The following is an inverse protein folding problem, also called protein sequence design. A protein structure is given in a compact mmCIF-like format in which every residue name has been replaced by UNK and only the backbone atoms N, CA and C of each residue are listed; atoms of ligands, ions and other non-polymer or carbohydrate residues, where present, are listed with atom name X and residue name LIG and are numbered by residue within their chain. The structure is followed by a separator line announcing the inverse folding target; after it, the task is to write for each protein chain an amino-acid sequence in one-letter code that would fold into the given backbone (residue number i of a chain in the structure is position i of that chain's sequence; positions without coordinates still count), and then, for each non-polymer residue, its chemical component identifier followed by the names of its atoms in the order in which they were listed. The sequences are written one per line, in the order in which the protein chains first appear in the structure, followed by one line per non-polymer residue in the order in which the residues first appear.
data_IF_577266347814
#
_entry.id   IF_577266347814
#
_cell.length_a   1.000
_cell.length_b   1.000
_cell.length_c   1.000
_cell.angle_alpha   90.00
_cell.angle_beta   90.00
_cell.angle_gamma   90.00
#
_symmetry.space_group_name_H-M   'P 1'
#
loop_
_entity.id
_entity.type
_entity.pdbx_description
1 polymer ?
#
# COMPACT_ATOMS: atom_id res chain seq x y z
N UNK A 1 17.50 20.57 13.84
CA UNK A 1 16.23 19.75 13.67
C UNK A 1 15.09 20.01 14.59
N UNK A 2 14.39 20.43 14.16
CA UNK A 2 13.12 21.19 15.24
C UNK A 2 12.55 19.45 15.32
N UNK A 3 12.57 19.12 17.02
CA UNK A 3 12.25 18.58 18.08
C UNK A 3 10.63 18.15 17.73
N UNK A 4 9.79 19.15 16.73
CA UNK A 4 8.55 18.88 16.68
C UNK A 4 8.70 17.96 15.31
N UNK A 5 8.96 18.12 14.38
CA UNK A 5 8.87 17.52 13.21
C UNK A 5 9.97 16.58 12.96
N UNK A 6 9.55 15.39 12.24
CA UNK A 6 9.84 14.15 11.71
C UNK A 6 10.50 14.63 10.59
N UNK A 7 11.97 14.02 10.02
CA UNK A 7 12.09 13.99 8.09
C UNK A 7 11.17 12.96 7.51
N UNK A 8 10.95 14.12 6.40
CA UNK A 8 9.28 13.26 6.02
C UNK A 8 9.95 12.14 4.40
N UNK A 9 9.11 10.78 4.77
CA UNK A 9 9.68 9.71 3.95
C UNK A 9 10.17 10.54 2.54
N UNK A 10 10.34 10.07 1.41
CA UNK A 10 10.57 9.92 -0.24
C UNK A 10 9.88 10.28 -0.37
N UNK A 11 9.58 11.69 -1.19
CA UNK A 11 8.09 12.21 -2.11
C UNK A 11 8.30 10.90 -3.22
N UNK A 12 7.00 10.55 -3.61
CA UNK A 12 6.02 9.58 -4.76
C UNK A 12 5.51 10.77 -5.69
N UNK A 13 4.66 10.38 -6.55
CA UNK A 13 3.78 10.46 -7.41
C UNK A 13 2.42 9.76 -6.45
N UNK A 14 1.99 10.06 -5.99
CA UNK A 14 0.95 8.80 -5.22
C UNK A 14 -0.62 9.72 -5.05
N UNK A 15 -1.19 10.59 -6.06
CA UNK A 15 -2.35 11.19 -5.80
C UNK A 15 -3.71 9.90 -5.92
N UNK A 16 -3.20 8.94 -6.72
CA UNK A 16 -4.22 8.12 -7.46
C UNK A 16 -3.44 6.95 -7.25
N UNK A 17 -3.88 5.40 -7.08
CA UNK A 17 -3.51 4.35 -6.41
C UNK A 17 -4.90 3.46 -7.32
N UNK A 18 -3.83 2.26 -8.35
CA UNK A 18 -4.59 1.26 -9.17
C UNK A 18 -3.86 0.02 -8.58
N UNK A 19 -4.62 -0.90 -7.99
CA UNK A 19 -4.14 -2.51 -7.58
C UNK A 19 -4.65 -3.11 -9.46
N UNK A 20 -3.48 -3.90 -9.27
CA UNK A 20 -3.72 -4.82 -10.43
C UNK A 20 -3.31 -6.05 -10.42
N UNK A 21 -4.17 -7.65 -10.50
CA UNK A 21 -3.81 -8.66 -9.69
C UNK A 21 -2.58 -9.32 -10.84
N UNK A 22 -1.79 -9.65 -10.21
CA UNK A 22 -0.52 -10.40 -10.51
C UNK A 22 -1.13 -11.63 -11.13
N UNK A 23 -1.99 -12.18 -11.35
CA UNK A 23 -2.31 -13.18 -11.94
C UNK A 23 -2.95 -12.75 -13.41
N UNK A 24 -2.97 -11.52 -13.67
CA UNK A 24 -3.64 -10.94 -14.65
C UNK A 24 -3.10 -10.04 -15.73
N UNK A 25 -2.18 -10.51 -16.17
CA UNK A 25 -1.46 -10.30 -16.73
C UNK A 25 -1.47 -9.20 -18.20
N UNK A 26 -2.70 -8.86 -18.69
CA UNK A 26 -3.50 -8.25 -19.93
C UNK A 26 -3.68 -6.87 -19.04
N UNK A 27 -3.94 -6.56 -17.89
CA UNK A 27 -3.78 -5.01 -17.18
C UNK A 27 -2.78 -4.83 -17.23
N UNK A 28 -1.45 -5.31 -17.07
CA UNK A 28 -0.51 -4.65 -16.98
C UNK A 28 -0.32 -3.49 -17.75
N UNK A 29 -0.58 -3.70 -19.31
CA UNK A 29 -0.28 -2.43 -20.00
C UNK A 29 -1.60 -1.32 -20.08
N UNK A 30 -2.74 -1.79 -20.07
CA UNK A 30 -3.78 -1.08 -19.46
C UNK A 30 -3.11 -0.09 -18.37
N UNK A 31 -3.10 -0.78 -17.14
CA UNK A 31 -2.63 0.00 -15.60
C UNK A 31 -1.21 1.24 -16.43
N UNK A 32 -0.37 0.44 -17.01
CA UNK A 32 0.47 1.40 -17.53
C UNK A 32 0.23 2.75 -18.20
N UNK A 33 -0.62 2.39 -19.22
CA UNK A 33 -1.40 3.50 -20.08
C UNK A 33 -2.45 4.40 -19.09
N UNK A 34 -2.39 4.32 -17.88
CA UNK A 34 -3.67 4.86 -17.08
C UNK A 34 -2.83 6.07 -16.76
N UNK A 35 -4.32 6.77 -16.02
CA UNK A 35 -3.54 7.93 -15.75
C UNK A 35 -3.73 7.91 -14.02
N UNK A 36 -3.38 6.61 -13.72
CA UNK A 36 -3.05 6.46 -12.03
C UNK A 36 -1.43 6.81 -12.05
N UNK A 37 -1.01 7.55 -10.89
CA UNK A 37 -0.11 7.57 -10.57
C UNK A 37 1.15 6.85 -10.17
N UNK A 38 0.28 5.17 -9.11
CA UNK A 38 0.33 4.42 -8.00
C UNK A 38 -0.04 3.24 -8.77
N UNK A 39 1.31 2.20 -9.25
CA UNK A 39 0.34 1.05 -9.55
C UNK A 39 1.38 -0.04 -8.47
N UNK A 40 0.10 -0.89 -7.73
CA UNK A 40 0.78 -1.95 -7.34
C UNK A 40 -0.05 -3.26 -7.74
N UNK A 41 1.26 -3.74 -8.04
CA UNK A 41 1.12 -5.34 -9.06
C UNK A 41 0.79 -6.59 -7.59
N UNK A 42 -0.43 -6.97 -7.49
CA UNK A 42 -0.99 -7.59 -6.30
C UNK A 42 -0.56 -9.15 -6.61
N UNK A 43 -0.05 -9.70 -5.39
CA UNK A 43 0.05 -10.94 -5.13
C UNK A 43 -0.85 -11.36 -4.27
N UNK A 44 -1.34 -10.66 -3.31
CA UNK A 44 -2.77 -11.12 -1.74
C UNK A 44 -3.84 -11.45 -2.59
N UNK A 45 -4.29 -10.62 -2.21
CA UNK A 45 -5.87 -11.02 -1.66
C UNK A 45 -6.49 -11.29 -3.41
N UNK A 46 -6.53 -10.70 -4.21
CA UNK A 46 -6.75 -10.57 -5.74
C UNK A 46 -6.29 -11.75 -6.73
N UNK A 47 -5.33 -12.72 -5.89
CA UNK A 47 -4.82 -13.85 -6.30
C UNK A 47 -4.99 -14.85 -5.99
N UNK A 48 -5.85 -16.01 -6.47
CA UNK A 48 -6.20 -17.21 -5.93
C UNK A 48 -5.24 -17.98 -5.49
N UNK A 49 -5.32 -18.80 -4.57
CA UNK A 49 -3.90 -20.11 -3.94
C UNK A 49 -3.25 -20.57 -5.03
N UNK A 50 -3.45 -21.06 -6.04
CA UNK A 50 -3.28 -21.90 -6.95
C UNK A 50 -2.15 -21.16 -8.24
N UNK A 51 -2.75 -20.10 -7.99
CA UNK A 51 -2.30 -18.44 -8.64
C UNK A 51 -0.90 -18.11 -8.51
N UNK A 52 -0.60 -17.89 -7.17
CA UNK A 52 0.36 -17.05 -6.33
C UNK A 52 1.71 -17.34 -6.83
N UNK A 53 2.37 -18.28 -7.15
CA UNK A 53 3.46 -19.11 -7.76
C UNK A 53 3.70 -18.18 -9.67
N UNK A 54 2.39 -18.52 -10.18
CA UNK A 54 2.61 -17.91 -11.44
C UNK A 54 2.51 -16.20 -11.53
N UNK A 55 1.69 -15.96 -10.52
CA UNK A 55 1.37 -14.68 -10.61
C UNK A 55 2.60 -13.71 -10.33
N UNK A 56 3.21 -14.31 -9.25
CA UNK A 56 4.77 -13.80 -8.72
C UNK A 56 5.66 -13.67 -10.02
N UNK A 57 5.81 -14.54 -10.61
CA UNK A 57 6.90 -14.75 -11.94
C UNK A 57 6.17 -13.78 -13.24
N UNK A 58 5.08 -13.39 -13.18
CA UNK A 58 4.19 -12.56 -14.18
C UNK A 58 4.64 -10.78 -13.61
N UNK A 59 4.21 -10.77 -11.95
CA UNK A 59 5.22 -9.96 -11.49
C UNK A 59 6.42 -9.22 -12.03
N UNK A 60 7.20 -10.39 -11.63
CA UNK A 60 9.08 -9.83 -11.92
C UNK A 60 8.95 -9.49 -13.51
N UNK A 61 8.49 -10.29 -14.30
CA UNK A 61 8.34 -9.94 -15.63
C UNK A 61 8.00 -8.55 -16.27
N UNK A 62 6.94 -8.07 -15.55
CA UNK A 62 6.09 -6.56 -15.79
C UNK A 62 6.79 -5.65 -15.08
N UNK A 63 7.31 -5.54 -14.33
CA UNK A 63 8.88 -5.10 -13.68
C UNK A 63 9.91 -4.81 -14.85
N UNK A 64 10.23 -6.02 -15.24
CA UNK A 64 11.26 -5.31 -15.88
C UNK A 64 11.23 -5.23 -17.17
N UNK A 65 10.45 -5.51 -17.80
CA UNK A 65 10.04 -5.86 -19.09
C UNK A 65 8.88 -4.01 -19.44
N UNK A 66 8.87 -3.78 -18.87
CA UNK A 66 7.88 -2.27 -18.72
C UNK A 66 7.79 -0.81 -18.40
N UNK A 67 8.36 -0.25 -19.19
CA UNK A 67 8.73 0.84 -18.48
C UNK A 67 7.71 1.99 -17.73
N UNK A 68 7.77 2.00 -16.77
CA UNK A 68 6.73 2.30 -15.07
C UNK A 68 7.41 3.52 -15.17
N UNK A 69 8.94 3.84 -15.40
CA UNK A 69 9.10 5.30 -14.18
C UNK A 69 9.20 5.94 -15.89
N UNK A 70 9.29 5.58 -16.67
CA UNK A 70 9.22 6.40 -18.09
C UNK A 70 7.95 6.79 -18.46
N UNK A 71 6.60 6.39 -18.09
CA UNK A 71 5.66 6.29 -18.17
C UNK A 71 5.00 7.23 -16.86
N UNK A 72 5.85 7.89 -15.88
CA UNK A 72 5.43 8.47 -14.61
C UNK A 72 4.64 7.86 -13.81
N UNK A 73 5.13 6.59 -14.06
CA UNK A 73 4.41 5.29 -12.26
C UNK A 73 5.04 5.20 -11.46
N UNK A 74 5.04 5.08 -10.10
CA UNK A 74 5.18 4.87 -9.38
C UNK A 74 5.23 3.02 -9.25
N UNK A 75 5.89 2.42 -9.05
CA UNK A 75 5.71 0.85 -9.62
C UNK A 75 5.56 0.44 -7.70
N UNK A 76 5.04 -0.54 -7.44
CA UNK A 76 4.67 -1.28 -6.46
C UNK A 76 4.35 -2.69 -6.29
N UNK A 77 4.78 -3.96 -5.55
CA UNK A 77 4.23 -4.92 -5.13
C UNK A 77 3.45 -5.13 -4.14
N UNK A 78 2.22 -5.33 -3.92
CA UNK A 78 1.61 -5.68 -2.45
C UNK A 78 1.93 -7.65 -2.05
N UNK A 79 2.67 -7.77 -1.81
CA UNK A 79 3.13 -9.00 -1.42
C UNK A 79 2.14 -9.91 -0.60
N UNK A 80 2.49 -10.95 -0.45
CA UNK A 80 1.12 -12.24 0.72
C UNK A 80 1.55 -11.84 2.03
N UNK A 81 0.86 -11.72 3.19
CA UNK A 81 0.74 -11.61 4.76
C UNK A 81 1.78 -12.27 5.02
N UNK A 82 2.07 -11.83 6.03
CA UNK A 82 3.11 -12.60 7.24
C UNK A 82 2.60 -13.89 7.95
N UNK A 83 1.42 -13.98 7.91
CA UNK A 83 0.74 -15.02 8.19
C UNK A 83 0.36 -16.01 6.92
N UNK A 84 0.89 -16.13 6.01
CA UNK A 84 0.83 -17.07 4.75
C UNK A 84 2.37 -17.57 4.47
N UNK A 85 2.51 -18.97 4.24
CA UNK A 85 3.73 -19.64 3.69
C UNK A 85 4.32 -18.88 2.01
N UNK A 86 3.59 -17.95 1.49
CA UNK A 86 3.79 -17.27 0.67
C UNK A 86 5.19 -16.15 0.75
N UNK A 87 5.04 -14.94 1.51
CA UNK A 87 5.42 -14.12 1.72
C UNK A 87 6.96 -13.94 1.34
N UNK A 88 7.43 -15.08 2.21
CA UNK A 88 9.25 -14.19 1.87
C UNK A 88 9.52 -14.80 0.82
N UNK A 89 9.21 -15.67 -0.08
CA UNK A 89 9.29 -15.94 -1.34
C UNK A 89 8.85 -14.43 -2.40
N UNK A 90 7.53 -14.02 -2.52
CA UNK A 90 7.07 -12.89 -2.89
C UNK A 90 8.27 -11.99 -2.39
N UNK A 91 9.55 -11.71 -0.90
CA UNK A 91 10.29 -10.56 -1.07
C UNK A 91 11.35 -11.40 -1.72
N UNK A 92 11.81 -12.71 -1.73
CA UNK A 92 13.09 -12.62 -2.35
C UNK A 92 13.07 -12.68 -3.66
N UNK A 93 12.41 -13.40 -4.34
CA UNK A 93 12.20 -13.68 -5.77
C UNK A 93 12.24 -11.94 -6.18
N UNK A 94 11.12 -11.28 -5.46
CA UNK A 94 10.44 -9.81 -6.47
C UNK A 94 11.63 -9.22 -5.99
N UNK A 95 12.59 -9.38 -5.17
CA UNK A 95 13.49 -8.41 -4.72
C UNK A 95 14.75 -8.56 -5.30
N UNK A 96 14.87 -10.05 -5.33
CA UNK A 96 16.32 -10.14 -6.42
C UNK A 96 16.56 -10.01 -7.92
N UNK A 97 14.73 -10.13 -8.29
CA UNK A 97 14.93 -10.46 -9.94
C UNK A 97 14.31 -9.03 -10.18
N UNK A 98 13.83 -8.36 -9.63
CA UNK A 98 13.54 -6.96 -10.23
C UNK A 98 12.91 -5.59 -9.51
N UNK A 99 14.15 -5.87 -8.10
CA UNK A 99 13.69 -4.61 -7.38
C UNK A 99 14.91 -3.90 -7.63
N UNK A 100 15.98 -3.55 -8.95
CA UNK A 100 16.34 -2.42 -9.37
C UNK A 100 15.39 -1.48 -9.80
N UNK A 101 14.37 -1.70 -10.23
CA UNK A 101 13.25 -1.14 -10.79
C UNK A 101 12.29 -0.78 -9.90
N UNK A 102 12.12 -1.55 -8.81
CA UNK A 102 10.61 -0.98 -7.83
C UNK A 102 10.63 0.05 -7.14
N UNK A 103 10.17 0.16 -7.11
CA UNK A 103 9.87 1.89 -6.06
C UNK A 103 9.66 1.32 -4.68
N UNK A 104 8.67 0.47 -4.36
CA UNK A 104 7.88 -0.12 -2.96
C UNK A 104 7.96 -0.90 -2.91
N UNK A 105 7.63 -1.76 -1.43
CA UNK A 105 6.83 -3.17 -1.32
C UNK A 105 5.40 -2.54 -0.52
N UNK A 106 4.34 -3.02 -0.48
CA UNK A 106 3.25 -2.88 0.06
C UNK A 106 3.05 -4.29 1.09
N UNK A 107 3.28 -4.09 2.13
CA UNK A 107 3.08 -5.19 3.44
C UNK A 107 1.80 -4.87 3.78
N UNK A 108 1.30 -6.09 3.71
CA UNK A 108 -0.62 -6.41 3.99
C UNK A 108 -0.48 -6.42 5.37
N UNK A 109 -1.61 -6.57 6.12
CA UNK A 109 -1.81 -6.54 7.05
C UNK A 109 -1.20 -6.66 8.74
N UNK A 110 -0.18 -5.52 8.20
CA UNK A 110 0.47 -5.10 9.53
C UNK A 110 0.19 -4.62 10.30
N UNK A 111 0.55 -5.62 11.65
CA UNK A 111 -0.12 -5.72 12.80
C UNK A 111 1.01 -5.24 13.91
N UNK A 112 1.95 -5.18 13.56
CA UNK A 112 2.93 -4.87 15.03
C UNK A 112 4.24 -4.08 13.87
N UNK A 113 5.19 -3.35 14.84
CA UNK A 113 5.98 -2.93 14.27
C UNK A 113 7.40 -4.28 13.36
N UNK A 114 7.42 -5.43 14.15
CA UNK A 114 8.32 -6.50 14.03
C UNK A 114 7.80 -6.90 12.45
N UNK A 115 6.56 -6.93 11.78
CA UNK A 115 6.32 -7.19 10.51
C UNK A 115 7.30 -6.24 9.46
N UNK A 116 7.09 -5.19 9.93
CA UNK A 116 7.96 -4.23 9.35
C UNK A 116 9.42 -4.42 8.54
N UNK A 117 10.05 -4.58 10.34
CA UNK A 117 10.94 -4.97 10.57
C UNK A 117 11.42 -6.21 9.72
N UNK A 118 10.42 -7.24 9.95
CA UNK A 118 10.94 -8.75 9.12
C UNK A 118 11.11 -8.75 7.64
N UNK A 119 10.23 -7.78 6.91
CA UNK A 119 10.39 -7.63 5.88
C UNK A 119 11.92 -6.48 4.99
N UNK A 120 12.11 -5.54 6.13
CA UNK A 120 13.05 -4.70 5.74
C UNK A 120 14.28 -5.36 5.98
N UNK A 121 14.46 -6.52 7.10
CA UNK A 121 15.85 -7.05 7.00
C UNK A 121 16.09 -8.04 6.04
N UNK A 122 15.05 -8.78 5.62
CA UNK A 122 15.38 -9.57 4.39
C UNK A 122 15.94 -8.59 2.83
N UNK A 123 14.87 -7.44 2.65
CA UNK A 123 15.31 -6.70 1.57
C UNK A 123 16.39 -5.97 1.71
N UNK A 124 17.12 -5.66 2.93
CA UNK A 124 18.56 -4.75 3.12
C UNK A 124 19.53 -5.87 2.83
N UNK A 125 19.61 -7.27 3.16
CA UNK A 125 20.08 -8.28 2.73
C UNK A 125 20.41 -8.75 0.98
N UNK A 126 19.49 -8.64 0.45
CA UNK A 126 19.47 -8.69 -0.71
C UNK A 126 19.94 -8.02 -1.62
N UNK A 127 19.15 -6.44 -0.98
CA UNK A 127 20.14 -5.48 -1.53
C UNK A 127 21.73 -4.74 -1.64
N UNK A 128 21.83 -5.87 -0.74
CA UNK A 128 23.53 -5.84 -0.20
C UNK A 128 24.09 -6.65 -1.28
N UNK A 129 23.74 -7.85 -1.30
CA UNK A 129 24.41 -9.02 -2.31
C UNK A 129 23.91 -8.79 -3.55
N UNK A 130 22.99 -8.18 -3.93
CA UNK A 130 22.87 -7.37 -5.37
C UNK A 130 23.70 -6.00 -5.58
N UNK A 131 23.96 -5.40 -4.83
CA UNK A 131 25.11 -4.20 -4.86
C UNK A 131 23.70 -3.01 -5.32
N UNK A 132 23.04 -3.01 -5.06
CA UNK A 132 21.81 -2.03 -5.50
C UNK A 132 22.00 -0.57 -5.10
N UNK A 133 22.19 0.24 -5.54
CA UNK A 133 22.14 1.85 -6.03
C UNK A 133 20.84 2.81 -5.09
N UNK A 134 20.06 2.16 -5.06
CA UNK A 134 18.83 2.55 -4.46
C UNK A 134 18.30 2.05 -3.95
N UNK A 135 17.65 2.33 -3.01
CA UNK A 135 16.79 1.25 -1.73
C UNK A 135 15.51 0.94 -2.17
N UNK A 136 14.84 0.54 -1.66
CA UNK A 136 13.00 -0.15 -2.23
C UNK A 136 12.41 0.75 -1.31
N UNK A 137 11.65 1.19 -1.07
CA UNK A 137 10.77 1.70 0.22
C UNK A 137 10.07 0.84 0.62
N UNK A 138 9.31 1.07 1.99
CA UNK A 138 7.99 0.13 2.32
C UNK A 138 6.81 0.74 2.69
N UNK A 139 5.86 -0.03 2.24
CA UNK A 139 4.66 0.74 2.66
C UNK A 139 4.00 -0.09 3.32
N UNK A 140 2.93 0.31 4.39
CA UNK A 140 2.35 -0.55 5.34
C UNK A 140 0.70 -0.62 5.24
N UNK A 141 -0.43 -1.15 4.93
CA UNK A 141 -1.41 -1.52 4.46
C UNK A 141 -1.86 -1.83 6.31
N UNK A 142 -2.98 -0.90 7.10
CA UNK A 142 -3.09 -0.80 7.93
C UNK A 142 -4.66 -1.20 8.24
N UNK A 143 -5.01 -2.97 7.89
CA UNK A 143 -6.36 -3.36 8.21
C UNK A 143 -6.63 -4.34 8.50
N UNK A 144 -6.03 -3.89 10.27
CA UNK A 144 -6.81 -5.19 11.15
C UNK A 144 -6.92 -4.28 12.70
N UNK A 145 -7.45 -4.87 13.20
CA UNK A 145 -7.72 -4.29 14.70
C UNK A 145 -6.37 -3.98 15.48
N UNK A 146 -5.21 -5.15 15.44
CA UNK A 146 -4.43 -5.02 15.97
C UNK A 146 -3.42 -4.11 15.36
N UNK A 147 -2.81 -3.70 13.97
CA UNK A 147 -2.77 -2.83 13.56
C UNK A 147 -2.99 -1.39 14.08
N UNK A 148 -4.41 -1.41 13.96
CA UNK A 148 -4.81 0.08 13.63
C UNK A 148 -4.66 0.36 15.79
N UNK A 149 -4.26 -0.66 16.77
CA UNK A 149 -4.03 -0.55 17.82
C UNK A 149 -2.87 -0.17 18.04
N UNK A 150 -1.73 -0.56 17.21
CA UNK A 150 -0.30 -0.35 16.98
C UNK A 150 0.19 0.77 15.75
N UNK A 151 -0.40 1.14 15.54
CA UNK A 151 -0.42 1.96 14.30
C UNK A 151 0.53 3.52 14.40
N UNK A 152 1.12 3.92 15.46
CA UNK A 152 2.05 4.59 15.86
C UNK A 152 3.32 4.01 16.20
N UNK A 153 3.07 2.68 16.73
CA UNK A 153 4.68 1.66 16.35
C UNK A 153 4.66 1.39 15.41
N UNK A 154 3.92 0.89 14.52
CA UNK A 154 4.07 0.83 13.00
C UNK A 154 5.04 1.71 12.12
N UNK A 155 3.96 3.01 12.62
CA UNK A 155 4.43 5.01 11.92
C UNK A 155 5.93 4.82 12.31
N UNK A 156 6.65 4.69 13.32
CA UNK A 156 8.39 4.73 13.42
C UNK A 156 9.10 3.39 13.16
N UNK A 157 8.36 2.57 12.97
CA UNK A 157 9.01 1.15 13.06
C UNK A 157 10.51 1.30 12.31
N UNK A 158 10.43 1.59 10.85
CA UNK A 158 11.91 1.56 10.09
C UNK A 158 12.18 3.15 9.15
N UNK A 159 12.90 3.65 9.14
CA UNK A 159 13.63 4.41 8.25
C UNK A 159 13.22 4.28 6.62
N UNK A 160 12.80 3.32 6.22
CA UNK A 160 12.34 2.78 4.98
C UNK A 160 10.71 3.06 5.06
N UNK A 161 10.04 3.28 5.30
CA UNK A 161 8.62 3.14 5.80
C UNK A 161 8.19 4.61 5.25
N UNK A 162 7.46 4.62 4.09
CA UNK A 162 7.13 5.58 3.37
C UNK A 162 5.24 6.39 3.20
N UNK A 163 4.71 5.47 3.61
CA UNK A 163 3.43 5.43 3.45
C UNK A 163 2.49 4.75 4.70
N UNK A 164 1.36 4.84 5.04
CA UNK A 164 0.49 3.70 5.45
C UNK A 164 -0.71 3.98 5.13
N UNK A 165 -1.24 2.89 4.41
CA UNK A 165 -2.70 2.47 3.75
C UNK A 165 -3.77 1.93 4.90
N UNK A 166 -4.90 2.96 4.79
CA UNK A 166 -6.36 2.55 5.36
C UNK A 166 -6.78 1.21 4.18
N UNK A 167 -7.14 -0.20 4.75
CA UNK A 167 -8.11 -1.17 4.55
C UNK A 167 -8.68 -1.59 4.97
N UNK A 168 -9.85 -0.69 4.16
CA UNK A 168 -11.51 -0.79 4.99
C UNK A 168 -11.86 -2.05 4.76
N UNK A 169 -11.47 -2.89 4.12
CA UNK A 169 -12.58 -3.86 3.96
C UNK A 169 -12.18 -5.04 5.21
N UNK A 170 -11.03 -5.49 4.95
CA UNK A 170 -10.21 -6.06 6.23
C UNK A 170 -10.30 -5.59 7.75
N UNK A 171 -10.19 -4.46 7.48
CA UNK A 171 -10.57 -3.39 8.55
C UNK A 171 -12.05 -3.91 9.24
N UNK A 172 -13.00 -3.69 8.69
CA UNK A 172 -14.39 -3.83 8.90
C UNK A 172 -14.13 -5.10 9.49
N UNK A 173 -13.87 -6.34 8.62
CA UNK A 173 -14.00 -7.77 8.68
C UNK A 173 -13.10 -8.07 10.45
N UNK A 174 -12.06 -7.42 10.79
CA UNK A 174 -11.13 -7.50 11.95
C UNK A 174 -11.86 -6.97 12.70
N UNK A 175 -12.26 -5.90 12.81
CA UNK A 175 -13.01 -5.44 13.88
C UNK A 175 -14.81 -5.45 13.96
N UNK A 176 -15.27 -6.99 13.12
CA UNK A 176 -16.89 -7.71 13.27
C UNK A 176 -17.44 -6.63 13.02
N UNK A 177 -17.24 -5.60 12.42
CA UNK A 177 -18.37 -3.93 11.70
C UNK A 177 -19.23 -4.58 10.41
N UNK A 178 -20.04 -4.36 9.61
CA UNK A 178 -20.85 -4.26 9.57
C UNK A 178 -20.23 -3.35 7.76
N UNK A 179 -19.94 -3.69 6.64
CA UNK A 179 -20.14 -2.90 5.70
C UNK A 179 -20.93 -3.01 5.03
N UNK A 180 -21.33 -1.96 4.41
CA UNK A 180 -22.64 -2.00 3.16
C UNK A 180 -21.38 -2.46 1.49
N UNK A 181 -20.62 -1.38 1.55
CA UNK A 181 -20.11 -1.07 0.15
C UNK A 181 -18.28 -1.33 0.43
N UNK A 182 -17.30 -1.41 0.04
CA UNK A 182 -16.45 -1.58 0.27
C UNK A 182 -15.60 -0.18 0.00
N UNK A 183 -15.37 0.97 1.24
CA UNK A 183 -15.07 2.27 0.85
C UNK A 183 -16.61 3.47 0.61
N UNK A 184 -17.34 3.25 0.90
CA UNK A 184 -18.58 3.73 0.61
C UNK A 184 -19.30 3.98 2.27
N UNK A 185 -19.64 5.24 2.10
CA UNK A 185 -20.50 5.43 3.54
C UNK A 185 -21.79 4.32 3.82
N UNK A 186 -21.73 4.48 4.94
CA UNK A 186 -23.04 3.72 5.51
C UNK A 186 -23.90 4.53 5.90
N UNK A 187 -25.35 4.28 4.88
CA UNK A 187 -26.57 5.28 5.29
C UNK A 187 -27.08 5.18 6.56
N UNK A 188 -27.21 4.13 7.10
CA UNK A 188 -27.74 4.05 8.36
C UNK A 188 -26.70 3.91 9.75
N UNK A 189 -25.65 5.23 8.94
CA UNK A 189 -24.64 5.35 10.60
C UNK A 189 -24.69 6.96 10.60
N UNK A 190 -24.39 7.69 11.54
CA UNK A 190 -24.46 9.08 11.42
C UNK A 190 -22.92 9.22 11.41
N UNK A 191 -22.67 9.87 9.83
CA UNK A 191 -21.15 10.23 9.40
C UNK A 191 -20.50 9.03 8.81
N UNK A 192 -18.72 9.12 8.86
CA UNK A 192 -18.56 8.02 8.34
C UNK A 192 -17.73 7.22 9.41
N UNK A 193 -18.18 5.76 9.63
CA UNK A 193 -17.92 4.95 10.63
C UNK A 193 -16.44 4.93 10.72
N UNK A 194 -15.66 4.99 9.81
CA UNK A 194 -13.85 4.55 9.62
C UNK A 194 -12.84 6.11 9.89
N UNK A 195 -14.04 7.62 10.60
CA UNK A 195 -13.43 8.09 10.58
C UNK A 195 -12.52 8.47 12.19
N UNK A 196 -12.79 7.50 12.83
CA UNK A 196 -11.49 7.65 14.27
C UNK A 196 -10.69 7.09 13.91
N UNK A 197 -10.61 5.87 13.05
CA UNK A 197 -9.31 4.89 12.12
C UNK A 197 -8.96 5.66 11.14
N UNK A 198 -9.33 6.16 10.58
CA UNK A 198 -8.29 7.51 9.02
C UNK A 198 -7.92 8.46 10.10
N UNK A 199 -8.42 8.90 10.83
CA UNK A 199 -7.95 10.28 11.91
C UNK A 199 -6.70 10.19 12.67
N UNK A 200 -6.72 8.73 13.23
CA UNK A 200 -5.98 8.20 14.31
C UNK A 200 -4.85 7.98 13.17
N UNK A 201 -4.73 7.07 11.64
CA UNK A 201 -3.62 6.80 10.88
C UNK A 201 -3.28 8.17 10.31
N UNK A 202 -3.96 9.39 9.79
CA UNK A 202 -3.28 10.37 9.35
C UNK A 202 -2.27 11.12 10.61
N UNK A 203 -3.04 10.94 11.77
CA UNK A 203 -2.10 11.93 12.91
C UNK A 203 -0.74 11.24 13.12
N UNK A 204 -0.63 10.00 12.72
CA UNK A 204 0.48 8.99 13.23
C UNK A 204 1.50 9.25 12.05
N UNK A 205 1.01 9.04 10.50
CA UNK A 205 1.81 9.63 9.24
C UNK A 205 2.34 11.02 9.71
N UNK A 206 1.20 12.05 9.41
CA UNK A 206 1.77 13.16 10.09
C UNK A 206 2.79 13.15 11.30
N UNK A 207 2.83 12.56 12.40
CA UNK A 207 4.37 12.90 13.46
C UNK A 207 4.76 12.04 12.98
N UNK A 208 5.44 11.36 11.90
CA UNK A 208 6.20 10.46 12.07
C UNK A 208 6.71 10.58 10.36
N UNK A 209 6.19 11.46 9.59
CA UNK A 209 6.73 12.35 8.28
C UNK A 209 6.41 11.60 7.24
N UNK A 210 5.47 10.26 7.49
CA UNK A 210 5.13 9.04 6.14
C UNK A 210 3.52 10.38 5.34
N UNK A 211 3.35 9.35 4.41
CA UNK A 211 2.58 10.06 3.45
C UNK A 211 0.95 8.89 4.00
N UNK A 212 -0.40 9.39 3.87
CA UNK A 212 -1.35 8.97 4.54
C UNK A 212 -2.35 8.39 3.25
N UNK A 213 -2.70 7.59 2.91
CA UNK A 213 -3.44 6.73 2.06
C UNK A 213 -4.79 6.10 2.56
N UNK A 214 -5.85 7.22 1.63
CA UNK A 214 -7.15 6.60 2.10
C UNK A 214 -7.40 5.11 1.34
N UNK A 215 -8.09 4.65 2.03
CA UNK A 215 -9.14 3.15 1.46
C UNK A 215 -9.79 3.37 0.28
N UNK A 216 -9.79 2.28 -0.33
CA UNK A 216 -10.12 1.66 -1.77
C UNK A 216 -11.83 2.19 -1.70
N UNK A 217 -12.09 2.60 -2.82
CA UNK A 217 -13.55 2.57 -3.74
C UNK A 217 -13.79 1.65 -4.46
N UNK A 218 -14.71 0.93 -4.08
CA UNK A 218 -14.90 -0.44 -4.87
C UNK A 218 -16.45 -0.38 -5.78
N UNK A 219 -17.17 0.50 -5.84
CA UNK A 219 -17.84 0.89 -6.92
C UNK A 219 -17.64 1.39 -7.83
N UNK A 220 -17.09 0.93 -9.22
CA UNK A 220 -16.71 1.30 -10.43
C UNK A 220 -18.13 1.97 -11.24
N UNK A 221 -18.89 1.70 -10.97
CA UNK A 221 -20.29 2.74 -11.49
C UNK A 221 -20.66 3.90 -11.10
N UNK A 222 -19.85 4.01 -9.94
CA UNK A 222 -20.51 4.95 -9.00
C UNK A 222 -19.48 6.10 -9.37
N UNK A 223 -18.86 7.07 -9.99
CA UNK A 223 -18.26 8.30 -10.24
C UNK A 223 -18.82 9.70 -9.28
N UNK A 224 -20.10 9.62 -9.04
CA UNK A 224 -20.45 10.41 -7.82
C UNK A 224 -20.20 10.27 -6.37
N UNK A 225 -20.18 8.59 -6.08
CA UNK A 225 -20.73 8.35 -4.59
C UNK A 225 -18.55 8.59 -4.91
N UNK A 226 -17.76 8.48 -5.98
CA UNK A 226 -16.23 8.15 -5.33
C UNK A 226 -15.62 9.74 -5.58
N UNK A 227 -16.44 10.44 -5.99
CA UNK A 227 -16.19 11.87 -5.60
C UNK A 227 -16.85 12.81 -4.51
N UNK A 228 -17.85 12.22 -4.45
CA UNK A 228 -18.77 12.73 -2.61
C UNK A 228 -17.20 12.24 -1.26
N UNK A 229 -17.08 11.40 -1.95
CA UNK A 229 -15.99 10.61 -0.55
C UNK A 229 -14.86 11.47 -0.94
N UNK A 230 -14.30 11.61 -2.05
CA UNK A 230 -12.53 12.07 -1.83
C UNK A 230 -12.97 13.68 -1.21
N UNK A 231 -14.25 14.19 -1.31
CA UNK A 231 -14.27 15.73 -1.16
C UNK A 231 -14.32 15.85 0.54
N UNK A 232 -15.11 14.60 1.08
CA UNK A 232 -14.91 14.29 2.54
C UNK A 232 -13.31 13.73 3.18
N UNK A 233 -12.84 13.17 2.55
CA UNK A 233 -11.63 12.99 2.90
C UNK A 233 -10.31 13.43 2.30
N UNK A 234 -10.52 14.49 1.09
CA UNK A 234 -9.54 15.76 1.04
C UNK A 234 -9.45 17.18 1.90
N UNK A 235 -10.26 16.97 2.90
CA UNK A 235 -10.48 18.63 3.41
C UNK A 235 -9.12 18.52 4.32
N UNK A 236 -8.26 17.61 4.01
CA UNK A 236 -6.69 17.86 4.55
C UNK A 236 -5.71 18.30 3.39
N UNK A 237 -6.05 18.41 1.99
CA UNK A 237 -5.48 18.71 1.39
C UNK A 237 -5.71 20.32 0.80
N UNK A 238 -6.77 20.94 1.33
CA UNK A 238 -6.71 22.09 1.23
C UNK A 238 -5.82 23.61 1.64
N UNK A 239 -4.89 22.97 2.46
CA UNK A 239 -3.94 23.45 3.21
C UNK A 239 -2.24 23.63 2.38
N UNK A 240 -2.86 23.60 1.22
CA UNK A 240 -1.19 24.31 0.20
C UNK A 240 -1.52 25.33 -0.43
N UNK A 241 -1.93 26.20 0.25
CA UNK A 241 -2.30 28.15 -0.13
C UNK A 241 -1.08 28.40 0.19
#
# INVERSE_FOLDING_TARGET
MSHTRYEQSVTRVQRSELAVPGSNTALFEKALKSECDYIFLDLEDAVAPDDKEQARKNVIQAINDLDWKGNGKTISVRINGLDTHYMYKDVVDVVEQAGSKLDTILVPKAGESGDIYMVEAMMNQIEIAKNFKNKIGLEALIETALGMANVDEIAKSSPRLEALHFGVADYAASNRARTVNIGGLNPDYPGDQWHAALTKMTVSCRAFGLRAIDGPFGDFNDPDGYTCLLYTSDAADESTG
#
